data_IF_229080741253
#
_entry.id   IF_229080741253
#
_cell.length_a   1.000
_cell.length_b   1.000
_cell.length_c   1.000
_cell.angle_alpha   90.00
_cell.angle_beta   90.00
_cell.angle_gamma   90.00
#
_symmetry.space_group_name_H-M   'P 1'
#
loop_
_entity.id
_entity.type
_entity.pdbx_description
1 polymer ?
#
# COMPACT_ATOMS: atom_id res chain seq x y z
N UNK A 1 88.01 -17.56 -40.69
CA UNK A 1 88.81 -18.72 -41.14
C UNK A 1 87.19 -19.66 -41.71
N UNK A 2 87.34 -20.07 -42.56
CA UNK A 2 86.66 -21.30 -43.24
C UNK A 2 84.96 -21.33 -43.15
N UNK A 3 84.47 -20.79 -44.46
CA UNK A 3 83.93 -21.32 -45.77
C UNK A 3 82.93 -23.09 -45.39
N UNK A 4 81.79 -22.80 -45.75
CA UNK A 4 81.57 -24.21 -46.18
C UNK A 4 80.29 -24.42 -46.14
N UNK A 5 79.02 -24.97 -47.09
CA UNK A 5 78.98 -25.31 -48.32
C UNK A 5 77.08 -24.94 -48.54
N UNK A 6 76.90 -25.28 -49.59
CA UNK A 6 75.75 -25.42 -49.97
C UNK A 6 74.78 -26.71 -50.01
N UNK A 7 73.64 -26.94 -49.75
CA UNK A 7 72.78 -27.96 -50.09
C UNK A 7 71.75 -27.45 -50.40
N UNK A 8 71.34 -27.94 -51.88
CA UNK A 8 70.02 -27.99 -52.27
C UNK A 8 69.27 -29.09 -51.70
N UNK A 9 67.58 -28.83 -51.93
CA UNK A 9 66.75 -30.00 -52.13
C UNK A 9 65.19 -28.93 -52.74
N UNK A 10 64.76 -29.62 -53.23
CA UNK A 10 62.94 -29.13 -54.32
C UNK A 10 61.81 -29.19 -52.86
N UNK A 11 60.93 -27.75 -53.49
CA UNK A 11 59.64 -28.89 -53.39
C UNK A 11 59.33 -28.25 -52.01
N UNK A 12 58.10 -26.99 -52.20
CA UNK A 12 56.53 -27.48 -52.11
C UNK A 12 56.00 -26.12 -52.18
N UNK A 13 55.34 -25.40 -53.39
CA UNK A 13 54.52 -24.33 -53.21
C UNK A 13 53.67 -24.80 -52.62
N UNK A 14 53.38 -23.87 -51.21
CA UNK A 14 51.94 -23.91 -50.83
C UNK A 14 51.56 -22.55 -49.95
N UNK A 15 51.05 -21.67 -50.77
CA UNK A 15 50.44 -20.02 -50.44
C UNK A 15 49.74 -20.46 -49.44
N UNK A 16 50.13 -19.75 -48.56
CA UNK A 16 49.46 -18.96 -47.47
C UNK A 16 49.50 -17.35 -47.62
N UNK A 17 47.94 -17.19 -48.36
CA UNK A 17 48.29 -15.61 -48.09
C UNK A 17 47.71 -15.24 -46.41
N UNK A 18 48.93 -14.18 -46.96
CA UNK A 18 48.77 -13.44 -45.72
C UNK A 18 47.36 -12.20 -45.13
N UNK A 19 46.18 -12.62 -44.79
CA UNK A 19 45.43 -11.71 -44.40
C UNK A 19 45.80 -10.90 -42.82
N UNK A 20 46.31 -9.34 -43.93
CA UNK A 20 46.64 -8.67 -42.63
C UNK A 20 44.95 -8.48 -41.84
N UNK A 21 45.12 -8.99 -40.49
CA UNK A 21 44.04 -8.66 -39.57
C UNK A 21 43.79 -6.98 -39.71
N UNK A 22 43.26 -5.92 -39.97
CA UNK A 22 41.91 -5.28 -39.56
C UNK A 22 41.17 -5.34 -38.39
N UNK A 23 42.14 -5.27 -37.57
CA UNK A 23 41.14 -5.08 -36.01
C UNK A 23 40.20 -3.41 -36.21
N UNK A 24 38.96 -3.89 -36.64
CA UNK A 24 37.79 -2.94 -36.53
C UNK A 24 37.25 -2.98 -34.89
N UNK A 25 37.68 -1.79 -34.77
CA UNK A 25 37.22 -1.70 -33.58
C UNK A 25 36.09 -1.94 -33.21
N UNK A 26 35.17 -2.94 -33.49
CA UNK A 26 33.65 -2.89 -33.05
C UNK A 26 33.38 -1.89 -31.82
N UNK A 27 32.47 -0.21 -32.00
CA UNK A 27 32.46 0.32 -31.07
C UNK A 27 31.85 -0.61 -30.33
N UNK A 28 32.25 -1.10 -28.53
CA UNK A 28 31.47 -1.67 -27.46
C UNK A 28 30.50 -0.85 -27.26
N UNK A 29 28.67 -1.20 -27.65
CA UNK A 29 27.83 -0.29 -27.26
C UNK A 29 27.73 -0.25 -25.94
N UNK A 30 27.82 0.65 -25.49
CA UNK A 30 27.52 1.02 -24.13
C UNK A 30 26.34 0.22 -23.65
N UNK A 31 26.52 -0.34 -22.93
CA UNK A 31 25.04 -1.30 -21.50
C UNK A 31 24.65 0.40 -22.11
N UNK A 32 23.54 0.23 -22.26
CA UNK A 32 22.35 1.60 -22.51
C UNK A 32 21.89 0.87 -21.18
N UNK A 33 22.54 2.01 -20.13
CA UNK A 33 21.50 2.02 -18.64
C UNK A 33 20.34 2.77 -18.55
N UNK A 34 19.08 1.53 -19.07
CA UNK A 34 18.48 1.62 -18.64
C UNK A 34 17.82 2.14 -17.25
N UNK A 35 17.85 3.71 -17.21
CA UNK A 35 17.85 4.11 -15.68
C UNK A 35 16.61 3.45 -14.80
N UNK A 36 16.88 2.62 -13.67
CA UNK A 36 16.27 2.35 -12.86
C UNK A 36 14.39 3.04 -12.56
N UNK A 37 14.72 4.45 -13.30
CA UNK A 37 13.66 5.65 -13.47
C UNK A 37 12.69 4.90 -14.46
N UNK A 38 12.77 3.39 -15.23
CA UNK A 38 11.53 2.87 -15.94
C UNK A 38 10.62 1.87 -15.87
N UNK A 39 10.80 1.29 -14.48
CA UNK A 39 10.59 0.29 -13.64
C UNK A 39 9.25 0.86 -12.75
N UNK A 40 9.57 1.94 -12.22
CA UNK A 40 8.89 1.93 -11.14
C UNK A 40 7.05 3.05 -11.75
N UNK A 41 7.99 3.67 -13.08
CA UNK A 41 6.96 4.23 -14.04
C UNK A 41 6.29 3.66 -14.95
N UNK A 42 6.83 2.47 -15.25
CA UNK A 42 6.05 1.17 -15.73
C UNK A 42 4.75 0.32 -15.14
N UNK A 43 5.52 0.68 -13.94
CA UNK A 43 4.40 -0.06 -12.74
C UNK A 43 3.22 1.05 -12.47
N UNK A 44 3.58 2.04 -11.80
CA UNK A 44 2.78 3.22 -11.95
C UNK A 44 1.85 3.30 -12.98
N UNK A 45 2.03 3.18 -14.40
CA UNK A 45 1.33 3.82 -15.74
C UNK A 45 0.15 2.38 -15.49
N UNK A 46 0.77 1.10 -15.42
CA UNK A 46 -0.02 -0.36 -15.60
C UNK A 46 -0.96 -0.06 -14.12
N UNK A 47 -0.59 0.13 -13.02
CA UNK A 47 -1.16 0.46 -11.80
C UNK A 47 -2.72 1.38 -12.25
N UNK A 48 -2.39 2.74 -12.88
CA UNK A 48 -3.48 3.66 -13.21
C UNK A 48 -3.93 3.04 -14.36
N UNK A 49 -3.72 2.62 -15.20
CA UNK A 49 -4.17 1.90 -16.17
C UNK A 49 -5.38 1.26 -16.09
N UNK A 50 -5.08 -0.13 -15.30
CA UNK A 50 -5.89 -1.17 -15.06
C UNK A 50 -6.78 -1.18 -13.43
N UNK A 51 -6.11 -0.61 -12.45
CA UNK A 51 -6.31 -0.90 -10.92
C UNK A 51 -7.11 0.09 -10.44
N UNK A 52 -6.58 1.72 -10.34
CA UNK A 52 -7.45 2.31 -10.38
C UNK A 52 -8.63 2.64 -11.12
N UNK A 53 -9.63 2.62 -10.24
CA UNK A 53 -11.17 3.11 -10.34
C UNK A 53 -11.64 4.40 -11.10
N UNK A 54 -12.69 4.81 -11.66
CA UNK A 54 -12.88 6.41 -11.62
C UNK A 54 -13.24 6.91 -10.26
N UNK A 55 -13.29 6.30 -9.42
CA UNK A 55 -13.63 7.11 -7.89
C UNK A 55 -12.09 7.32 -7.15
N UNK A 56 -10.85 6.99 -8.09
CA UNK A 56 -9.89 6.78 -7.58
C UNK A 56 -9.48 5.68 -6.40
N UNK A 57 -10.17 4.26 -6.25
CA UNK A 57 -10.15 3.55 -5.57
C UNK A 57 -8.98 2.35 -6.48
N UNK A 58 -8.17 1.81 -5.63
CA UNK A 58 -7.08 0.88 -6.20
C UNK A 58 -7.98 -0.52 -6.08
N UNK A 59 -8.19 -1.00 -7.16
CA UNK A 59 -9.04 -2.54 -7.09
C UNK A 59 -7.97 -3.88 -6.59
N UNK A 60 -7.98 -4.94 -5.75
CA UNK A 60 -6.91 -6.01 -5.61
C UNK A 60 -6.58 -6.96 -7.48
N UNK A 61 -7.91 -6.75 -7.96
CA UNK A 61 -7.49 -7.74 -9.44
C UNK A 61 -8.55 -7.03 -10.69
N UNK A 62 -8.11 -7.09 -11.79
CA UNK A 62 -9.40 -6.32 -12.81
C UNK A 62 -10.07 -7.85 -12.93
N UNK A 63 -11.66 -7.29 -13.02
CA UNK A 63 -12.84 -8.30 -12.77
C UNK A 63 -14.03 -7.86 -12.71
N UNK A 64 -14.93 -8.51 -12.83
CA UNK A 64 -16.43 -7.88 -12.71
C UNK A 64 -16.83 -7.45 -11.17
N UNK A 65 -17.08 -5.93 -11.36
CA UNK A 65 -17.69 -5.47 -9.91
C UNK A 65 -18.71 -6.06 -9.55
N UNK A 66 -18.73 -6.49 -7.97
CA UNK A 66 -19.92 -7.10 -7.49
C UNK A 66 -21.50 -6.34 -8.04
N UNK A 67 -22.39 -6.26 -8.14
CA UNK A 67 -23.97 -5.40 -8.56
C UNK A 67 -24.23 -5.59 -6.76
N UNK A 68 -25.47 -4.45 -7.20
CA UNK A 68 -25.63 -4.67 -5.75
C UNK A 68 -26.71 -5.64 -5.27
N UNK A 69 -27.04 -6.05 -6.19
CA UNK A 69 -27.75 -7.46 -5.93
C UNK A 69 -26.93 -8.92 -5.27
N UNK A 70 -25.31 -8.76 -5.72
CA UNK A 70 -24.42 -9.39 -5.18
C UNK A 70 -24.14 -9.25 -3.84
N UNK A 71 -23.81 -7.78 -3.63
CA UNK A 71 -24.11 -7.57 -2.34
C UNK A 71 -24.87 -7.44 -1.38
N UNK A 72 -26.06 -7.19 -1.84
CA UNK A 72 -27.30 -7.57 -1.19
C UNK A 72 -26.90 -9.21 -0.47
N UNK A 73 -27.29 -10.22 -1.28
CA UNK A 73 -27.19 -11.37 -0.99
C UNK A 73 -25.39 -11.81 -0.37
N UNK A 74 -24.72 -11.27 -0.54
CA UNK A 74 -23.23 -10.92 0.19
C UNK A 74 -22.43 -12.68 -0.75
N UNK A 75 -22.59 -12.66 -1.58
CA UNK A 75 -22.33 -13.19 -3.27
C UNK A 75 -20.41 -12.29 -3.49
N UNK A 76 -19.33 -12.99 -3.75
CA UNK A 76 -19.28 -14.83 -3.08
C UNK A 76 -19.24 -14.70 -1.67
N UNK A 77 -19.16 -14.17 -0.88
CA UNK A 77 -19.53 -13.79 1.04
C UNK A 77 -19.57 -12.61 1.13
N UNK A 78 -20.35 -12.46 2.58
CA UNK A 78 -20.63 -11.12 2.94
C UNK A 78 -19.69 -10.23 3.66
N UNK A 79 -18.20 -10.78 3.44
CA UNK A 79 -17.01 -10.22 3.77
C UNK A 79 -16.44 -9.12 2.59
N UNK A 80 -16.70 -9.94 1.50
CA UNK A 80 -16.59 -9.30 -0.02
C UNK A 80 -15.15 -10.24 -0.46
N UNK A 81 -14.36 -10.93 0.52
CA UNK A 81 -13.28 -11.86 -0.21
C UNK A 81 -13.65 -12.29 -1.77
N UNK A 82 -12.74 -12.46 -2.54
CA UNK A 82 -12.37 -12.64 -3.44
C UNK A 82 -13.36 -11.71 -4.87
N UNK A 83 -13.41 -10.54 -4.35
CA UNK A 83 -13.78 -9.53 -5.19
C UNK A 83 -12.71 -8.25 -5.71
N UNK A 84 -13.00 -7.84 -6.77
CA UNK A 84 -12.09 -6.78 -7.77
C UNK A 84 -12.20 -5.88 -6.40
N UNK A 85 -13.57 -5.52 -4.98
CA UNK A 85 -13.51 -4.58 -4.69
C UNK A 85 -12.83 -5.02 -3.02
N UNK A 86 -11.98 -6.05 -2.75
CA UNK A 86 -11.63 -6.27 -1.45
C UNK A 86 -10.92 -5.64 -0.98
N UNK A 87 -10.03 -5.22 -1.18
CA UNK A 87 -8.63 -4.32 -0.37
C UNK A 87 -8.49 -2.91 -1.06
N UNK A 88 -9.58 -2.04 -1.57
CA UNK A 88 -9.74 -1.08 -1.76
C UNK A 88 -8.71 0.02 -1.01
N UNK A 89 -9.21 0.56 0.05
CA UNK A 89 -8.79 1.45 0.70
C UNK A 89 -7.28 0.89 1.51
N UNK A 90 -7.32 -1.01 1.85
CA UNK A 90 -6.10 -1.27 1.95
C UNK A 90 -4.63 -0.28 0.89
N UNK A 91 -4.75 -1.35 -0.26
CA UNK A 91 -3.92 -0.90 -1.00
C UNK A 91 -4.05 0.93 -1.29
N UNK A 92 -5.04 1.61 -1.69
CA UNK A 92 -6.02 2.94 -1.75
C UNK A 92 -4.31 3.76 -0.92
N UNK A 93 -4.77 3.07 0.50
CA UNK A 93 -4.36 4.01 1.81
C UNK A 93 -2.73 4.05 2.08
N UNK A 94 -2.46 2.22 1.33
CA UNK A 94 -0.44 2.46 1.50
C UNK A 94 -0.21 3.44 0.12
N UNK A 95 -0.70 3.44 -1.10
CA UNK A 95 -0.05 3.66 -1.73
C UNK A 95 -0.04 4.96 -2.21
N UNK A 96 -0.89 6.32 -1.54
CA UNK A 96 -1.35 7.51 -1.38
C UNK A 96 0.06 8.19 -0.94
N UNK A 97 0.86 7.73 -0.05
CA UNK A 97 1.82 8.38 0.36
C UNK A 97 2.58 8.58 -0.75
N UNK A 98 3.40 7.39 -1.26
CA UNK A 98 4.17 7.13 -2.27
C UNK A 98 3.50 8.40 -3.37
N UNK A 99 2.53 8.37 -3.54
CA UNK A 99 1.83 9.40 -4.82
C UNK A 99 2.25 11.09 -3.90
N UNK A 100 2.25 10.85 -2.83
CA UNK A 100 2.16 12.05 -1.97
C UNK A 100 4.05 12.67 -2.27
N UNK A 101 4.44 11.81 -2.34
CA UNK A 101 6.10 12.27 -2.35
C UNK A 101 6.06 12.06 -3.71
N UNK A 102 5.93 11.25 -4.62
CA UNK A 102 6.26 11.69 -6.37
C UNK A 102 5.79 13.18 -6.16
N UNK A 103 4.64 13.52 -6.38
CA UNK A 103 3.77 15.21 -6.26
C UNK A 103 5.23 16.13 -5.86
N UNK A 104 5.35 15.80 -5.03
CA UNK A 104 6.41 16.56 -3.97
C UNK A 104 8.14 16.89 -4.43
N UNK A 105 8.21 16.02 -4.98
CA UNK A 105 9.62 15.84 -5.92
C UNK A 105 9.01 15.92 -7.41
N UNK A 106 8.55 15.78 -8.13
CA UNK A 106 8.02 16.29 -9.44
C UNK A 106 7.34 17.90 -10.05
N UNK A 107 6.64 18.01 -8.81
CA UNK A 107 6.18 18.85 -8.69
C UNK A 107 4.89 19.14 -9.85
N UNK A 108 5.04 17.83 -10.67
CA UNK A 108 3.97 17.63 -11.90
C UNK A 108 2.39 17.72 -11.06
N UNK A 109 1.70 18.74 -12.07
CA UNK A 109 0.11 19.12 -11.76
C UNK A 109 -0.58 17.91 -11.77
N UNK A 110 -0.18 16.69 -13.00
CA UNK A 110 -0.81 15.54 -13.06
C UNK A 110 -0.66 14.41 -11.80
N UNK A 111 0.53 14.06 -11.26
CA UNK A 111 0.90 13.43 -9.87
C UNK A 111 -0.01 14.51 -8.33
N UNK A 112 -0.04 15.40 -8.50
CA UNK A 112 -1.06 16.16 -7.66
C UNK A 112 -2.41 16.02 -7.91
N UNK A 113 -2.93 15.60 -9.14
CA UNK A 113 -4.10 15.57 -9.24
C UNK A 113 -4.55 14.14 -8.95
N UNK A 114 -3.70 13.20 -9.53
CA UNK A 114 -3.40 11.51 -8.95
C UNK A 114 -3.54 11.88 -7.29
N UNK A 115 -2.73 11.97 -6.92
CA UNK A 115 -3.03 12.27 -4.94
C UNK A 115 -4.35 12.38 -4.53
N UNK A 116 -4.78 13.57 -4.68
CA UNK A 116 -6.11 14.21 -4.77
C UNK A 116 -7.38 12.94 -5.14
N UNK A 117 -7.07 12.59 -6.28
CA UNK A 117 -8.27 11.76 -6.54
C UNK A 117 -8.12 10.18 -5.92
N UNK A 118 -6.75 10.20 -5.41
CA UNK A 118 -6.86 8.70 -4.40
C UNK A 118 -7.45 9.32 -2.87
N UNK A 119 -7.13 10.46 -2.36
CA UNK A 119 -7.70 10.80 -1.35
C UNK A 119 -9.23 10.81 -1.58
N UNK A 120 -9.71 11.45 -2.40
CA UNK A 120 -11.23 11.29 -2.64
C UNK A 120 -12.34 10.17 -2.63
N UNK A 121 -11.27 8.89 -3.20
CA UNK A 121 -11.29 6.96 -3.41
C UNK A 121 -11.67 7.15 -1.85
N UNK A 122 -10.65 6.97 -0.86
CA UNK A 122 -10.55 6.91 0.50
C UNK A 122 -11.57 7.64 1.02
N UNK A 123 -12.34 8.73 0.59
CA UNK A 123 -13.38 9.61 1.37
C UNK A 123 -14.61 9.12 1.30
N UNK A 124 -14.66 8.29 -0.02
CA UNK A 124 -15.63 7.56 -0.83
C UNK A 124 -15.88 6.63 -0.13
N UNK A 125 -15.17 5.92 0.72
CA UNK A 125 -15.04 4.68 1.01
C UNK A 125 -15.47 4.87 2.62
N UNK A 126 -15.28 5.85 2.73
CA UNK A 126 -15.96 6.50 4.58
C UNK A 126 -17.16 7.41 4.48
N UNK A 127 -17.95 6.61 3.46
CA UNK A 127 -19.00 8.27 3.26
C UNK A 127 -20.56 7.00 2.70
N UNK A 128 -20.30 6.16 1.90
CA UNK A 128 -21.49 5.50 1.44
C UNK A 128 -22.18 4.30 2.58
N UNK A 129 -21.56 4.17 3.30
CA UNK A 129 -22.15 3.81 4.62
C UNK A 129 -23.35 4.39 5.45
N UNK A 130 -24.33 4.11 5.95
CA UNK A 130 -25.03 4.39 6.93
C UNK A 130 -24.63 4.53 7.98
N UNK A 131 -24.02 3.38 8.82
CA UNK A 131 -23.12 3.15 9.78
C UNK A 131 -22.15 4.33 9.83
N UNK A 132 -22.19 4.89 11.16
CA UNK A 132 -20.94 5.60 11.42
C UNK A 132 -19.56 4.80 11.42
N UNK A 133 -18.44 5.33 11.22
CA UNK A 133 -17.53 4.67 11.05
C UNK A 133 -16.97 3.22 10.58
N UNK A 134 -17.86 3.00 9.64
CA UNK A 134 -17.43 2.01 8.94
C UNK A 134 -16.57 3.01 7.81
N UNK A 135 -15.52 1.81 7.47
CA UNK A 135 -15.03 2.13 6.50
C UNK A 135 -15.11 0.63 4.98
N UNK A 136 -15.91 1.32 3.75
CA UNK A 136 -15.82 -0.16 3.07
C UNK A 136 -14.77 -0.58 2.40
N UNK A 137 -15.14 -2.01 1.49
CA UNK A 137 -13.62 -2.42 1.00
C UNK A 137 -13.59 -1.94 -0.12
N UNK A 138 -15.00 -1.43 -0.79
CA UNK A 138 -14.40 -0.43 -2.19
C UNK A 138 -16.71 -0.28 -2.43
N UNK A 139 -16.93 0.03 -3.65
CA UNK A 139 -18.04 0.46 -4.27
C UNK A 139 -18.22 -0.52 -5.09
N UNK A 140 -19.41 -1.19 -5.64
CA UNK A 140 -19.85 -2.06 -6.83
C UNK A 140 -20.29 -1.36 -8.08
N UNK A 141 -20.75 -1.82 -8.80
CA UNK A 141 -21.23 -1.24 -10.44
C UNK A 141 -21.45 0.15 -10.59
N UNK A 142 -22.79 0.01 -9.27
CA UNK A 142 -23.71 1.70 -8.73
C UNK A 142 -22.99 2.92 -8.34
N UNK A 143 -21.68 2.67 -7.80
CA UNK A 143 -20.72 3.32 -7.27
C UNK A 143 -21.50 3.48 -5.68
N UNK A 144 -21.84 2.53 -5.31
CA UNK A 144 -22.51 2.64 -3.70
C UNK A 144 -22.55 1.87 -2.83
N UNK A 145 -23.27 0.69 -3.45
CA UNK A 145 -23.35 -0.83 -3.09
C UNK A 145 -22.20 -1.31 -2.38
N UNK A 146 -21.93 -1.78 -1.52
CA UNK A 146 -20.31 -2.64 -1.04
C UNK A 146 -20.99 -3.86 0.16
N UNK A 147 -20.12 -4.73 0.57
CA UNK A 147 -20.07 -5.42 1.44
C UNK A 147 -19.97 -4.97 3.43
N UNK A 148 -20.92 -5.76 3.67
CA UNK A 148 -21.52 -4.88 4.95
C UNK A 148 -20.42 -5.39 6.22
N UNK A 149 -19.46 -6.15 5.56
CA UNK A 149 -18.48 -6.23 6.99
C UNK A 149 -17.00 -5.58 6.60
N UNK A 150 -17.00 -4.14 7.81
CA UNK A 150 -15.80 -3.82 7.89
C UNK A 150 -13.88 -4.89 8.69
N UNK A 151 -13.49 -3.77 8.50
CA UNK A 151 -12.49 -5.11 9.03
C UNK A 151 -11.50 -3.55 9.38
N UNK A 152 -10.12 -4.22 10.26
CA UNK A 152 -8.74 -3.20 10.44
C UNK A 152 -7.48 -3.27 9.49
N UNK A 153 -7.99 -4.40 8.66
CA UNK A 153 -6.95 -4.42 7.42
C UNK A 153 -7.17 -3.28 6.71
N UNK A 154 -8.27 -2.66 6.09
CA UNK A 154 -8.84 -1.46 5.56
C UNK A 154 -8.69 -0.51 6.00
N UNK A 155 -9.28 -0.55 7.56
CA UNK A 155 -9.36 1.28 8.15
C UNK A 155 -8.18 1.40 8.52
N UNK A 156 -7.32 0.84 8.98
CA UNK A 156 -5.85 1.35 9.23
C UNK A 156 -5.11 2.08 7.87
N UNK A 157 -4.84 1.27 6.38
CA UNK A 157 -4.84 2.02 5.63
C UNK A 157 -5.30 3.46 5.47
N UNK A 158 -6.40 3.17 5.40
CA UNK A 158 -7.55 4.42 5.25
C UNK A 158 -7.04 5.68 6.31
N UNK A 159 -6.48 5.32 7.47
CA UNK A 159 -6.34 6.64 8.29
C UNK A 159 -4.71 6.64 7.73
N UNK A 160 -3.89 5.70 7.55
CA UNK A 160 -2.51 6.34 7.37
C UNK A 160 -2.50 6.91 5.72
N UNK A 161 -2.75 6.68 4.96
CA UNK A 161 -2.85 7.40 3.31
C UNK A 161 -3.53 8.85 3.64
N UNK A 162 -4.71 8.90 4.36
CA UNK A 162 -5.48 9.92 4.54
C UNK A 162 -4.77 11.25 6.00
N UNK A 163 -3.73 10.58 6.65
CA UNK A 163 -2.87 11.44 7.25
C UNK A 163 -2.04 12.01 6.68
N UNK A 164 -1.38 11.03 5.68
CA UNK A 164 -0.16 11.60 4.82
C UNK A 164 -0.45 12.43 4.27
N UNK A 165 -1.11 12.45 3.56
CA UNK A 165 -2.26 13.81 2.57
C UNK A 165 -2.52 14.69 3.26
N UNK A 166 -2.91 14.62 4.21
CA UNK A 166 -3.43 16.02 4.82
C UNK A 166 -2.53 16.38 5.87
N UNK A 167 -1.25 15.64 6.03
CA UNK A 167 0.04 16.34 6.51
C UNK A 167 1.12 16.93 5.12
N UNK A 168 0.30 16.86 3.86
CA UNK A 168 1.21 17.50 2.95
C UNK A 168 0.49 19.26 2.76
N UNK A 169 1.63 19.51 1.37
CA UNK A 169 1.03 20.61 1.02
C UNK A 169 0.19 20.66 -0.15
N UNK A 170 -0.25 19.36 -0.60
CA UNK A 170 -1.15 18.96 -1.42
C UNK A 170 -3.43 19.39 -1.65
N UNK A 171 -3.77 19.24 -0.26
CA UNK A 171 -4.73 19.07 -0.06
C UNK A 171 -5.32 20.99 0.31
N UNK A 172 -5.81 21.44 -0.68
CA UNK A 172 -6.84 22.76 -0.07
C UNK A 172 -7.07 22.77 1.47
N UNK A 173 -7.47 24.07 1.81
CA UNK A 173 -7.95 24.11 3.05
C UNK A 173 -9.33 23.67 3.28
N UNK A 174 -10.03 23.50 2.10
CA UNK A 174 -11.09 22.67 2.63
C UNK A 174 -11.27 21.54 2.39
N UNK A 175 -10.45 20.89 1.62
CA UNK A 175 -9.92 19.40 1.37
C UNK A 175 -9.65 18.41 2.62
N UNK A 176 -8.49 19.45 3.00
CA UNK A 176 -7.86 19.07 4.53
C UNK A 176 -9.17 19.21 5.59
N UNK A 177 -9.96 19.85 5.75
CA UNK A 177 -10.84 20.27 6.86
C UNK A 177 -12.23 19.15 7.04
N UNK A 178 -12.55 18.84 5.90
CA UNK A 178 -13.51 17.59 5.11
C UNK A 178 -12.79 16.38 5.59
N UNK A 179 -11.43 16.12 5.39
CA UNK A 179 -10.79 14.79 5.70
C UNK A 179 -10.39 14.75 7.22
N UNK A 180 -9.99 15.91 7.62
CA UNK A 180 -10.43 15.39 9.00
C UNK A 180 -11.10 15.47 9.90
N UNK A 181 -12.60 16.64 9.40
CA UNK A 181 -13.42 15.41 10.29
C UNK A 181 -14.22 14.73 9.82
N UNK A 182 -13.99 14.12 8.89
CA UNK A 182 -14.73 12.54 8.51
C UNK A 182 -13.66 11.47 9.24
N UNK A 183 -11.98 12.03 9.39
CA UNK A 183 -11.77 11.08 10.21
C UNK A 183 -11.74 11.29 11.72
N UNK A 184 -11.84 12.28 12.56
CA UNK A 184 -12.52 12.38 13.41
C UNK A 184 -13.83 11.56 14.20
N UNK A 185 -14.48 11.59 12.98
CA UNK A 185 -15.76 10.71 12.88
C UNK A 185 -15.45 9.21 13.11
N UNK A 186 -14.62 8.67 12.17
CA UNK A 186 -14.42 7.22 12.34
C UNK A 186 -13.33 7.03 13.27
N UNK A 187 -12.73 7.96 14.01
CA UNK A 187 -11.88 7.74 15.17
C UNK A 187 -12.54 7.52 15.99
N UNK A 188 -13.90 8.36 16.72
CA UNK A 188 -14.73 8.95 17.67
C UNK A 188 -15.52 7.15 17.75
N UNK A 189 -15.82 6.86 16.74
CA UNK A 189 -16.73 5.34 16.32
C UNK A 189 -15.98 4.66 17.05
N UNK A 190 -14.29 4.54 16.99
CA UNK A 190 -13.94 3.00 16.82
C UNK A 190 -13.09 3.44 18.41
N UNK A 191 -13.19 4.65 19.26
CA UNK A 191 -12.85 4.67 20.64
C UNK A 191 -14.28 4.51 21.13
N UNK A 192 -15.01 4.33 21.08
CA UNK A 192 -16.66 4.35 21.43
C UNK A 192 -17.15 2.77 21.58
N UNK A 193 -16.41 2.32 20.56
CA UNK A 193 -16.54 0.96 20.41
C UNK A 193 -15.46 -0.32 21.04
N UNK A 194 -14.75 0.47 21.38
CA UNK A 194 -13.27 -0.33 22.21
C UNK A 194 -12.84 -0.63 20.79
N UNK A 195 -12.16 0.61 19.67
CA UNK A 195 -11.33 -0.01 18.68
C UNK A 195 -11.80 -1.25 17.96
N UNK A 196 -13.21 -1.69 17.52
CA UNK A 196 -14.03 -2.50 17.07
C UNK A 196 -14.19 -1.79 16.26
N UNK A 197 -13.63 -2.70 14.67
CA UNK A 197 -14.52 -1.88 13.60
C UNK A 197 -16.09 -2.63 13.11
N UNK A 198 -16.86 -1.64 12.74
CA UNK A 198 -18.43 -1.57 12.70
C UNK A 198 -18.62 -2.58 11.52
N UNK A 199 -20.18 -3.18 11.02
CA UNK A 199 -20.40 -3.83 10.34
C UNK A 199 -22.08 -2.99 10.18
N UNK A 200 -22.01 -3.16 8.86
CA UNK A 200 -23.42 -2.45 7.98
C UNK A 200 -24.44 -3.61 7.92
N UNK A 201 -25.45 -3.39 7.36
CA UNK A 201 -26.57 -4.35 6.58
C UNK A 201 -26.81 -4.93 7.97
N UNK A 202 -27.01 -6.38 7.44
CA UNK A 202 -27.13 -7.13 8.34
C UNK A 202 -26.72 -7.72 9.53
N UNK A 203 -25.23 -6.61 9.38
CA UNK A 203 -24.40 -6.81 10.46
C UNK A 203 -24.44 -5.53 11.31
N UNK A 204 -25.46 -4.96 11.43
CA UNK A 204 -25.05 -3.68 11.97
C UNK A 204 -25.13 -3.58 13.55
N UNK A 205 -24.64 -3.03 14.29
CA UNK A 205 -24.06 -3.44 15.89
C UNK A 205 -23.23 -4.63 16.24
N UNK A 206 -22.97 -5.18 14.66
CA UNK A 206 -21.52 -6.10 14.77
C UNK A 206 -20.42 -5.53 14.87
N UNK A 207 -19.47 -6.21 15.00
CA UNK A 207 -17.62 -6.28 14.69
C UNK A 207 -16.78 -7.13 13.91
N UNK A 208 -15.85 -6.51 13.33
CA UNK A 208 -15.02 -7.42 12.75
C UNK A 208 -13.35 -6.32 12.77
N UNK A 209 -12.75 -7.49 12.88
CA UNK A 209 -11.45 -6.82 13.24
C UNK A 209 -11.14 -5.72 14.18
N UNK A 210 -10.33 -5.36 14.82
CA UNK A 210 -10.29 -4.41 15.70
C UNK A 210 -8.03 -3.70 16.21
N UNK A 211 -7.98 -3.17 17.59
CA UNK A 211 -6.87 -2.85 17.52
C UNK A 211 -6.20 -2.78 18.89
N UNK A 212 -6.73 -4.01 19.76
CA UNK A 212 -6.49 -3.91 20.97
C UNK A 212 -5.84 -4.74 21.58
N UNK A 213 -5.86 -6.08 20.84
CA UNK A 213 -4.83 -7.05 20.69
C UNK A 213 -3.64 -6.70 21.30
N UNK A 214 -3.09 -8.08 21.30
CA UNK A 214 -1.76 -8.46 21.64
C UNK A 214 -0.39 -8.87 20.42
N UNK A 215 -0.55 -8.44 19.40
CA UNK A 215 0.50 -9.28 18.39
C UNK A 215 1.11 -7.77 18.36
N UNK A 216 2.13 -7.98 17.62
CA UNK A 216 3.02 -6.81 17.36
C UNK A 216 2.20 -5.52 16.49
N UNK A 217 1.29 -6.23 15.09
CA UNK A 217 0.61 -5.29 14.53
C UNK A 217 -0.34 -4.86 15.10
N UNK A 218 -1.09 -5.16 15.96
CA UNK A 218 -2.05 -4.61 16.93
C UNK A 218 -1.84 -3.52 17.77
N UNK A 219 -0.42 -3.86 18.00
CA UNK A 219 -0.04 -2.67 19.17
C UNK A 219 0.30 -1.42 18.09
N UNK A 220 1.14 -1.80 16.71
CA UNK A 220 1.72 -0.70 15.97
C UNK A 220 0.40 0.14 15.50
N UNK A 221 -0.08 -0.55 14.89
CA UNK A 221 -1.62 0.53 14.49
C UNK A 221 -2.10 0.93 15.17
N UNK A 222 -2.56 0.34 16.39
CA UNK A 222 -3.20 1.18 17.21
C UNK A 222 -2.35 2.50 17.64
N UNK A 223 -1.21 2.38 18.31
CA UNK A 223 -0.51 3.53 18.48
C UNK A 223 -0.60 4.55 17.06
N UNK A 224 -0.26 3.90 16.44
CA UNK A 224 -0.17 4.58 14.94
C UNK A 224 -1.39 5.66 15.33
N UNK A 225 -2.76 4.88 15.06
CA UNK A 225 -4.02 5.68 14.78
C UNK A 225 -4.16 6.83 15.98
N UNK A 226 -3.49 6.93 17.02
CA UNK A 226 -3.71 7.65 18.31
C UNK A 226 -2.82 8.75 18.09
N UNK A 227 -1.69 8.63 17.58
CA UNK A 227 -0.20 9.87 17.38
C UNK A 227 -0.83 10.48 15.73
N UNK A 228 -1.31 9.86 14.79
CA UNK A 228 -2.06 10.02 13.73
C UNK A 228 -3.37 11.34 14.44
N UNK A 229 -4.14 11.12 14.90
CA UNK A 229 -4.93 11.55 15.38
C UNK A 229 -4.79 13.04 16.01
N UNK A 230 -3.90 12.76 16.76
CA UNK A 230 -3.10 13.92 17.71
C UNK A 230 -2.58 14.94 16.57
N UNK A 231 -1.56 14.11 15.88
CA UNK A 231 -0.68 15.04 14.41
C UNK A 231 -2.24 15.83 13.61
N UNK A 232 -2.85 15.18 13.36
CA UNK A 232 -4.32 16.07 12.13
C UNK A 232 -5.15 16.67 12.56
N UNK A 233 -5.01 16.58 13.55
CA UNK A 233 -6.28 17.46 15.08
C UNK A 233 -5.73 18.37 15.47
N UNK A 234 -4.50 18.11 16.71
CA UNK A 234 -4.32 18.89 17.13
C UNK A 234 -4.77 18.71 18.89
N UNK A 235 -5.73 17.65 18.92
CA UNK A 235 -6.73 17.86 20.17
C UNK A 235 -5.71 16.70 21.64
N UNK A 236 -5.40 17.15 22.57
CA UNK A 236 -4.58 16.92 23.35
C UNK A 236 -4.96 15.37 23.61
N UNK A 237 -6.56 15.10 23.87
CA UNK A 237 -6.72 13.46 24.30
C UNK A 237 -6.32 12.80 23.44
N UNK A 238 -6.34 12.30 22.04
CA UNK A 238 -5.40 11.38 21.57
C UNK A 238 -3.78 11.47 21.78
N UNK A 239 -3.41 12.64 21.99
CA UNK A 239 -1.61 12.29 22.77
C UNK A 239 -1.66 11.49 24.39
N UNK A 240 -2.42 11.76 24.76
CA UNK A 240 -2.85 11.65 26.55
C UNK A 240 -3.78 10.15 26.19
N UNK A 241 -4.27 9.59 25.58
CA UNK A 241 -4.84 8.13 24.88
C UNK A 241 -3.32 7.42 23.97
N UNK A 242 -2.66 8.12 23.41
CA UNK A 242 -1.57 7.27 23.23
C UNK A 242 0.06 6.75 24.26
N UNK A 243 -0.13 8.20 24.65
CA UNK A 243 0.64 7.72 26.54
C UNK A 243 0.44 6.89 27.14
N UNK A 244 -0.85 6.84 27.51
CA UNK A 244 -1.68 5.77 28.07
C UNK A 244 -1.36 4.31 27.58
N UNK A 245 -1.75 4.02 26.17
CA UNK A 245 -1.61 3.13 25.68
C UNK A 245 -0.29 2.42 25.39
N UNK A 246 0.72 2.86 25.45
CA UNK A 246 1.73 2.88 25.10
C UNK A 246 2.71 1.79 26.54
N UNK A 247 1.99 2.48 27.08
CA UNK A 247 2.44 1.84 28.55
C UNK A 247 1.53 0.88 28.80
N UNK A 248 0.40 0.91 28.52
CA UNK A 248 -0.37 -0.30 29.02
C UNK A 248 -0.41 -1.81 28.25
N UNK A 249 -0.12 -2.73 29.22
CA UNK A 249 0.01 -4.54 28.84
C UNK A 249 -1.20 -4.63 28.06
N UNK A 250 -1.30 -5.27 26.92
CA UNK A 250 -2.71 -5.66 26.59
C UNK A 250 -2.57 -6.96 26.92
N UNK A 251 -3.89 -7.29 27.20
CA UNK A 251 -4.56 -9.06 27.66
C UNK A 251 -3.53 -9.74 27.02
N UNK A 252 -3.49 -11.04 27.65
CA UNK A 252 -2.56 -11.74 27.11
C UNK A 252 -1.34 -11.46 26.58
N UNK A 253 -0.80 -10.33 26.63
CA UNK A 253 0.72 -10.22 26.83
C UNK A 253 1.24 -10.29 28.18
N UNK A 254 2.64 -10.21 28.26
CA UNK A 254 3.80 -10.11 29.31
C UNK A 254 4.43 -8.68 29.29
N UNK A 255 4.29 -8.03 28.30
CA UNK A 255 5.25 -6.15 27.98
C UNK A 255 4.07 -5.49 27.21
N UNK A 256 4.78 -4.18 27.20
CA UNK A 256 3.85 -3.34 27.26
C UNK A 256 3.39 -2.70 25.82
N UNK A 257 2.74 -2.40 24.79
CA UNK A 257 2.52 -2.12 23.64
C UNK A 257 4.20 -1.46 22.98
N UNK A 258 4.35 -0.36 23.93
CA UNK A 258 6.08 0.18 23.43
C UNK A 258 7.11 -1.48 23.74
N UNK A 259 7.14 -1.95 24.32
CA UNK A 259 8.22 -3.22 23.96
C UNK A 259 7.38 -4.05 22.82
N UNK A 260 6.46 -4.30 23.09
CA UNK A 260 6.08 -5.05 21.85
C UNK A 260 6.53 -4.48 20.45
N UNK A 261 6.51 -3.05 20.81
CA UNK A 261 6.70 -2.93 19.17
C UNK A 261 8.75 -2.61 18.86
N UNK A 262 8.93 -2.21 20.08
CA UNK A 262 10.72 -2.32 20.09
C UNK A 262 11.29 -3.65 19.41
N UNK A 263 10.13 -4.97 20.27
CA UNK A 263 10.90 -6.14 19.42
C UNK A 263 10.30 -6.56 17.99
N UNK A 264 8.95 -5.81 17.59
CA UNK A 264 8.73 -6.03 16.16
C UNK A 264 8.29 -7.34 15.64
N UNK A 265 8.23 -7.68 14.65
CA UNK A 265 7.50 -8.67 14.40
C UNK A 265 8.08 -9.98 14.74
N UNK A 266 8.98 -10.42 14.96
CA UNK A 266 10.07 -11.51 15.67
C UNK A 266 9.36 -12.10 17.11
N UNK A 267 8.50 -11.28 18.05
CA UNK A 267 7.67 -11.30 19.01
C UNK A 267 6.18 -12.74 18.51
N UNK A 268 5.76 -12.16 17.20
CA UNK A 268 4.72 -12.59 16.76
C UNK A 268 5.12 -14.33 16.52
N UNK A 269 5.60 -14.67 16.12
CA UNK A 269 6.51 -16.07 15.96
C UNK A 269 5.56 -17.36 17.37
N UNK A 270 5.98 -16.62 18.50
CA UNK A 270 5.74 -17.43 19.60
C UNK A 270 4.16 -17.96 19.39
N UNK A 271 3.37 -16.55 19.05
CA UNK A 271 1.97 -16.75 19.31
C UNK A 271 1.04 -16.91 18.34
N UNK A 272 1.61 -17.23 17.05
CA UNK A 272 1.32 -17.74 15.58
C UNK A 272 2.63 -18.59 15.31
N UNK A 273 1.89 -20.13 15.44
CA UNK A 273 2.20 -21.23 14.67
C UNK A 273 2.40 -21.17 13.49
N UNK A 274 3.94 -21.56 12.74
CA UNK A 274 3.71 -21.38 11.16
C UNK A 274 3.64 -19.98 10.90
N UNK A 275 4.15 -18.83 11.56
CA UNK A 275 3.67 -17.20 10.71
C UNK A 275 4.67 -17.74 9.71
N UNK A 276 5.85 -17.92 9.43
CA UNK A 276 6.73 -17.75 8.40
C UNK A 276 7.11 -19.05 7.24
N UNK A 277 6.16 -19.99 7.32
CA UNK A 277 6.11 -20.86 6.87
C UNK A 277 4.58 -21.00 5.57
N UNK A 278 5.40 -20.48 4.61
CA UNK A 278 4.55 -20.33 3.54
C UNK A 278 3.39 -20.84 3.01
N UNK A 279 1.54 -20.61 3.43
CA UNK A 279 0.43 -21.38 2.99
C UNK A 279 0.24 -21.64 1.77
#
# INVERSE_FOLDING_TARGET
MNSSTKYKKRSCTLLFAWLLTSLSAVPAAEPVTQPVLSGVEQAHAELWRRFVDSYGIIHDFVGDLPTPEDCRLGKPNAIGWWSPIEDGPMFTGLYLPALCERARRTGDPLDKEQARRLARGLMKCASVSEVPGMIVRGVGTDGVCHYPLGSDDQTHPWFYGLHVYVMSDLPTADERREIIAKMKTVANVLESTGWRCPGDGAFKGQFRGGYTGHLFRDAVRYLYLLRAMHAVTGDQVWLDRYQAAQAAIPEHAKKSRAEICAEGYARDRDAIRHIDTHQ
#
